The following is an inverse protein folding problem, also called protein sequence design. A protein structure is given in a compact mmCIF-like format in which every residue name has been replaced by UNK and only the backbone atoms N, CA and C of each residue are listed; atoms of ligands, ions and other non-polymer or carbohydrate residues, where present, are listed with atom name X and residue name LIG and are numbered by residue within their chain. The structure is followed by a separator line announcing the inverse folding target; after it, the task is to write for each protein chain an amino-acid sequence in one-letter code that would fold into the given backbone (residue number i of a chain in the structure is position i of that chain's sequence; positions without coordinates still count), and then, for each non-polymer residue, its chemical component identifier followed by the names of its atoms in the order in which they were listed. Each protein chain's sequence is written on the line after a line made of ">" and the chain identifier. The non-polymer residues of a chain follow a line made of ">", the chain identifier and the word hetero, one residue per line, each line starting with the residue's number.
data_IF_231367789007
#
_entry.id   IF_231367789007
#
_cell.length_a   1.000
_cell.length_b   1.000
_cell.length_c   1.000
_cell.angle_alpha   90.00
_cell.angle_beta   90.00
_cell.angle_gamma   90.00
#
_symmetry.space_group_name_H-M   'P 1'
#
loop_
_entity.id
_entity.type
_entity.pdbx_description
1 polymer ?
#
# COMPACT_ATOMS: atom_id res chain seq x y z
N UNK A 1 2.94 13.18 4.54
CA UNK A 1 4.41 12.71 4.27
C UNK A 1 4.96 12.78 3.11
N UNK A 2 6.11 13.57 2.54
CA UNK A 2 6.67 13.72 1.36
C UNK A 2 7.51 11.76 1.06
N UNK A 3 7.64 11.92 -0.28
CA UNK A 3 8.17 10.32 -0.35
C UNK A 3 9.57 10.31 -0.39
N UNK A 4 10.12 10.29 0.65
CA UNK A 4 11.53 10.16 0.89
C UNK A 4 12.21 8.88 0.34
N UNK A 5 13.36 9.07 0.06
CA UNK A 5 14.22 7.26 -0.03
C UNK A 5 14.32 6.40 0.53
N UNK A 6 13.73 6.21 1.84
CA UNK A 6 13.53 4.97 2.57
C UNK A 6 12.12 4.22 1.86
N UNK A 7 11.16 5.15 1.84
CA UNK A 7 9.93 5.11 1.28
C UNK A 7 10.17 4.61 -0.21
N UNK A 8 10.58 5.53 -1.11
CA UNK A 8 10.77 5.02 -2.46
C UNK A 8 11.64 3.29 -2.73
N UNK A 9 12.43 3.21 -1.88
CA UNK A 9 13.45 1.78 -1.96
C UNK A 9 12.44 0.94 -1.42
N UNK A 10 11.19 0.83 -0.10
CA UNK A 10 10.51 0.31 0.14
C UNK A 10 9.54 -0.66 -1.01
N UNK A 11 9.06 1.11 -1.53
CA UNK A 11 8.08 0.65 -2.87
C UNK A 11 8.83 -0.17 -3.52
N UNK A 12 10.10 0.26 -4.18
CA UNK A 12 10.42 -0.43 -5.55
C UNK A 12 10.64 -1.93 -4.94
N UNK A 13 11.11 -2.11 -3.62
CA UNK A 13 10.83 -3.70 -3.44
C UNK A 13 9.80 -4.63 -3.55
N UNK A 14 8.57 -3.63 -2.94
CA UNK A 14 7.17 -4.17 -2.92
C UNK A 14 6.79 -4.44 -4.56
N UNK A 15 6.95 -3.72 -5.04
CA UNK A 15 6.77 -3.58 -6.39
C UNK A 15 7.56 -4.55 -7.32
N UNK A 16 8.62 -5.29 -7.15
CA UNK A 16 9.45 -6.37 -7.85
C UNK A 16 8.80 -7.65 -6.88
N UNK A 17 8.79 -7.40 -5.35
CA UNK A 17 8.57 -8.93 -5.27
C UNK A 17 6.86 -9.06 -5.20
N UNK A 18 5.96 -8.67 -5.28
CA UNK A 18 4.52 -8.46 -5.08
C UNK A 18 4.24 -8.22 -6.64
N UNK A 19 4.39 -7.79 -7.36
CA UNK A 19 4.48 -7.36 -8.69
C UNK A 19 3.23 -6.48 -8.22
N UNK A 20 3.45 -5.81 -7.38
CA UNK A 20 2.34 -4.01 -7.08
C UNK A 20 2.47 -3.26 -8.34
N UNK A 21 1.47 -2.31 -8.66
CA UNK A 21 1.60 -1.46 -9.28
C UNK A 21 2.08 -0.57 -8.62
N UNK A 22 3.25 0.35 -9.21
CA UNK A 22 4.07 1.25 -8.79
C UNK A 22 3.28 2.36 -7.89
N UNK A 23 2.09 2.78 -8.00
CA UNK A 23 1.20 3.72 -7.12
C UNK A 23 1.29 2.95 -5.98
N UNK A 24 0.46 1.56 -5.90
CA UNK A 24 0.22 0.35 -4.81
C UNK A 24 1.28 0.46 -3.96
N UNK A 25 2.28 0.43 -4.32
CA UNK A 25 3.14 0.08 -3.69
C UNK A 25 3.95 1.49 -2.92
N UNK A 26 4.03 2.36 -3.50
CA UNK A 26 4.24 3.80 -2.69
C UNK A 26 3.50 3.76 -1.65
N UNK A 27 2.03 4.01 -1.96
CA UNK A 27 0.70 4.03 -0.66
C UNK A 27 1.00 2.47 0.50
N UNK A 28 1.58 1.77 -0.16
CA UNK A 28 1.39 0.08 0.90
C UNK A 28 3.06 1.27 1.56
N UNK A 29 3.95 1.48 0.85
CA UNK A 29 4.96 1.34 2.08
C UNK A 29 4.71 2.76 2.74
N UNK A 30 4.31 3.74 2.09
CA UNK A 30 4.21 5.00 3.11
C UNK A 30 3.17 4.44 4.07
N UNK A 31 2.17 4.10 3.95
CA UNK A 31 1.17 3.73 5.15
C UNK A 31 2.21 2.94 6.28
N UNK A 32 3.07 1.75 6.14
CA UNK A 32 3.74 1.21 6.43
C UNK A 32 4.87 1.54 7.74
N UNK A 33 5.30 2.75 6.74
CA UNK A 33 6.57 4.36 7.35
C UNK A 33 5.72 4.83 8.52
N UNK A 34 4.40 5.15 8.60
CA UNK A 34 3.56 5.85 9.27
C UNK A 34 3.00 4.87 10.79
N UNK A 35 2.87 3.18 10.43
CA UNK A 35 2.90 2.86 11.07
C UNK A 35 0.77 2.76 11.19
N UNK A 36 0.21 3.52 9.71
CA UNK A 36 -1.05 3.10 9.53
C UNK A 36 -1.73 2.53 8.68
N UNK A 37 -3.06 2.37 9.12
CA UNK A 37 -3.61 1.54 8.21
C UNK A 37 -4.23 2.12 6.75
N UNK A 38 -3.79 0.99 5.91
CA UNK A 38 -4.02 1.61 4.49
C UNK A 38 -5.76 0.84 4.48
N UNK A 39 -6.45 1.99 4.03
CA UNK A 39 -7.69 1.74 3.87
C UNK A 39 -8.16 1.90 1.94
N UNK A 40 -8.47 1.12 1.46
CA UNK A 40 -8.65 0.55 0.24
C UNK A 40 -9.84 -0.04 -0.44
N UNK A 41 -10.12 0.31 -1.51
CA UNK A 41 -11.05 -0.48 -2.51
C UNK A 41 -10.84 -1.29 -3.60
N UNK A 42 -9.41 -0.89 -3.65
CA UNK A 42 -8.41 -1.99 -4.36
C UNK A 42 -7.84 -3.30 -3.84
N UNK A 43 -8.66 -4.60 -4.77
CA UNK A 43 -8.32 -5.78 -3.67
C UNK A 43 -6.69 -6.44 -4.56
N UNK A 44 -6.18 -5.05 -4.85
CA UNK A 44 -4.23 -5.55 -5.56
C UNK A 44 -3.32 -5.82 -3.97
N UNK A 45 -3.58 -5.05 -3.25
CA UNK A 45 -2.94 -4.68 -1.97
C UNK A 45 -3.29 -5.85 -1.09
N UNK A 46 -4.57 -6.63 -0.99
CA UNK A 46 -5.14 -7.75 -0.27
C UNK A 46 -4.32 -8.67 0.24
N UNK A 47 -4.50 -9.01 1.55
CA UNK A 47 -3.78 -9.61 2.18
C UNK A 47 -2.33 -9.19 2.81
N UNK A 48 -2.16 -8.22 2.62
CA UNK A 48 -0.71 -7.29 3.18
C UNK A 48 -1.20 -6.93 4.36
N UNK A 49 0.27 -6.87 5.46
CA UNK A 49 -0.37 -6.69 6.49
C UNK A 49 -0.59 -4.48 6.91
N UNK A 50 -1.24 -4.50 7.46
CA UNK A 50 -1.89 -3.17 7.94
C UNK A 50 -2.98 -2.82 6.38
N UNK A 51 -3.53 -3.68 5.46
CA UNK A 51 -4.05 -3.09 4.13
C UNK A 51 -5.50 -3.46 5.34
N UNK A 52 -6.74 -2.47 4.73
CA UNK A 52 -8.08 -2.91 4.93
C UNK A 52 -8.34 -2.33 3.98
N UNK A 53 -9.34 -3.50 3.26
CA UNK A 53 -10.13 -4.20 2.09
C UNK A 53 -11.52 -3.29 2.57
N UNK A 54 -12.64 -2.43 1.57
CA UNK A 54 -13.65 -1.95 2.48
C UNK A 54 -14.59 -2.07 0.89
N UNK A 55 -15.74 -2.84 1.19
CA UNK A 55 -16.58 -3.21 0.14
C UNK A 55 -17.97 -1.97 -0.10
N UNK A 56 -18.35 -2.10 -1.37
CA UNK A 56 -19.17 -1.04 -1.32
C UNK A 56 -20.29 -1.25 -0.69
N UNK A 57 -21.32 -0.35 -0.09
CA UNK A 57 -22.00 -0.29 0.91
C UNK A 57 -23.40 -0.14 0.09
N UNK A 58 -24.04 -1.56 0.27
CA UNK A 58 -25.57 -1.22 -0.90
C UNK A 58 -27.08 -0.93 0.12
N UNK A 59 -27.57 0.13 -0.76
CA UNK A 59 -28.44 0.59 0.26
C UNK A 59 -29.84 0.68 0.04
#
# INVERSE_FOLDING_TARGET
>A
MPLDTEIALAAAEGCRERRLATANAIVCASARAMGATLVTRDGHPDGLPGVALIGKVEE
#
